data_IF_959375798865
#
_entry.id   IF_959375798865
#
_cell.length_a   1.000
_cell.length_b   1.000
_cell.length_c   1.000
_cell.angle_alpha   90.00
_cell.angle_beta   90.00
_cell.angle_gamma   90.00
#
_symmetry.space_group_name_H-M   'P 1'
#
loop_
_entity.id
_entity.type
_entity.pdbx_description
1 polymer ?
#
# COMPACT_ATOMS: atom_id res chain seq x y z
N UNK A 1 -6.99 22.48 -24.45
CA UNK A 1 -6.68 23.35 -23.35
C UNK A 1 -4.92 23.47 -22.92
N UNK A 2 -4.87 24.68 -22.99
CA UNK A 2 -3.24 24.80 -22.50
C UNK A 2 -2.66 24.10 -21.11
N UNK A 3 -1.66 23.91 -20.42
CA UNK A 3 -1.06 23.68 -19.16
C UNK A 3 -1.28 25.21 -18.75
N UNK A 4 -1.23 25.52 -18.08
CA UNK A 4 -1.65 26.98 -17.09
C UNK A 4 -2.49 27.61 -17.06
N UNK A 5 -3.58 27.48 -17.70
CA UNK A 5 -4.57 28.05 -17.60
C UNK A 5 -5.68 27.48 -16.50
N UNK A 6 -5.05 26.40 -15.74
CA UNK A 6 -6.57 26.26 -14.63
C UNK A 6 -5.59 26.55 -13.51
N UNK A 7 -6.83 27.55 -12.75
CA UNK A 7 -6.41 27.66 -11.03
C UNK A 7 -5.84 26.41 -10.67
N UNK A 8 -5.71 24.49 -10.86
CA UNK A 8 -5.31 23.76 -10.49
C UNK A 8 -3.98 23.69 -10.88
N UNK A 9 -3.01 24.32 -11.58
CA UNK A 9 -1.67 24.35 -12.71
C UNK A 9 -1.18 24.91 -11.95
N UNK A 10 -1.58 26.04 -11.03
CA UNK A 10 -0.96 26.95 -10.16
C UNK A 10 -1.26 26.36 -8.46
N UNK A 11 -1.39 25.47 -8.18
CA UNK A 11 -1.56 24.57 -6.48
C UNK A 11 0.11 24.39 -6.35
N UNK A 12 0.35 24.64 -5.30
CA UNK A 12 1.71 24.15 -4.50
C UNK A 12 1.33 22.55 -4.36
N UNK A 13 2.02 21.91 -5.22
CA UNK A 13 2.51 20.48 -5.00
C UNK A 13 3.26 19.90 -3.87
N UNK A 14 2.69 18.99 -2.43
CA UNK A 14 3.81 18.67 -1.21
C UNK A 14 4.36 17.59 -1.80
N UNK A 15 3.50 16.63 -2.50
CA UNK A 15 3.96 14.87 -2.05
C UNK A 15 3.37 14.41 -3.57
N UNK A 16 3.44 13.75 -4.38
CA UNK A 16 2.91 12.40 -4.92
C UNK A 16 2.96 11.07 -4.22
N UNK A 17 2.16 10.32 -5.23
CA UNK A 17 2.25 8.53 -4.57
C UNK A 17 1.44 8.28 -5.80
N UNK A 18 2.27 7.23 -6.01
CA UNK A 18 1.78 5.82 -7.57
C UNK A 18 0.75 5.64 -6.79
N UNK A 19 -0.55 4.75 -8.01
CA UNK A 19 -1.49 4.10 -7.87
C UNK A 19 -2.15 3.32 -8.59
N UNK A 20 -2.22 1.97 -8.37
CA UNK A 20 -2.37 0.93 -9.24
C UNK A 20 -3.65 1.17 -9.92
N UNK A 21 -4.06 1.02 -11.27
CA UNK A 21 -5.17 0.93 -11.68
C UNK A 21 -5.62 -0.36 -12.13
N UNK A 22 -6.33 -1.54 -11.11
CA UNK A 22 -6.53 -2.66 -12.25
C UNK A 22 -6.69 -2.99 -12.86
N UNK A 23 -7.84 -2.43 -13.89
CA UNK A 23 -8.59 -2.44 -15.28
C UNK A 23 -7.64 -1.70 -16.08
N UNK A 24 -6.78 -1.27 -16.16
CA UNK A 24 -5.57 -1.00 -17.43
C UNK A 24 -4.27 -1.40 -16.98
N UNK A 25 -3.90 -2.01 -15.78
CA UNK A 25 -2.67 -2.42 -15.04
C UNK A 25 -1.42 -1.22 -15.04
N UNK A 26 -2.22 0.27 -15.72
CA UNK A 26 -1.18 1.45 -15.10
C UNK A 26 -1.41 1.66 -13.81
N UNK A 27 -0.20 2.24 -13.79
CA UNK A 27 0.31 2.81 -12.29
C UNK A 27 -0.39 4.78 -12.88
N UNK A 28 -0.99 4.88 -12.11
CA UNK A 28 -1.31 6.47 -12.19
C UNK A 28 -0.50 7.53 -11.00
N UNK A 29 -0.06 8.61 -11.20
CA UNK A 29 0.22 9.30 -10.33
C UNK A 29 -0.51 9.86 -9.45
N UNK A 30 -0.22 9.96 -8.32
CA UNK A 30 -1.51 11.06 -7.36
C UNK A 30 -0.30 12.18 -7.29
N UNK A 31 -0.77 13.62 -6.80
CA UNK A 31 -0.16 14.40 -5.93
C UNK A 31 -1.19 14.81 -4.99
N UNK A 32 -0.46 15.45 -4.16
CA UNK A 32 -1.02 15.77 -2.83
C UNK A 32 -1.33 17.66 -2.89
N UNK A 33 -1.52 18.23 -3.71
CA UNK A 33 -2.03 19.58 -3.79
C UNK A 33 -2.63 20.52 -2.77
N UNK A 34 -2.22 21.44 -2.53
CA UNK A 34 -2.83 22.91 -1.93
C UNK A 34 -2.65 23.93 -2.34
N UNK A 35 -4.13 24.46 -2.62
CA UNK A 35 -4.83 25.76 -3.08
C UNK A 35 -4.49 26.77 -2.32
N UNK A 36 -4.80 28.16 -2.53
CA UNK A 36 -4.16 28.91 -1.64
C UNK A 36 -4.83 29.28 -0.67
N UNK A 37 -6.01 28.60 -0.05
CA UNK A 37 -7.02 28.59 1.11
C UNK A 37 -7.38 26.90 0.84
N UNK A 38 -7.11 26.22 1.43
CA UNK A 38 -7.45 24.98 2.13
C UNK A 38 -6.22 23.69 2.80
N UNK A 39 -7.26 23.04 2.96
CA UNK A 39 -6.51 21.45 3.30
C UNK A 39 -6.04 20.59 2.14
N UNK A 40 -4.26 20.24 2.60
CA UNK A 40 -4.11 19.22 0.78
C UNK A 40 -4.69 18.52 0.41
N UNK A 41 -5.31 18.25 -0.28
CA UNK A 41 -6.08 16.72 -1.40
C UNK A 41 -5.53 16.29 -2.26
N UNK A 42 -5.18 14.79 -2.05
CA UNK A 42 -5.02 13.70 -3.42
C UNK A 42 -6.09 14.15 -4.92
N UNK A 43 -5.28 14.11 -5.63
CA UNK A 43 -5.93 14.42 -6.87
C UNK A 43 -4.85 13.07 -7.61
N UNK A 44 -5.42 13.15 -9.41
CA UNK A 44 -3.92 12.64 -9.93
C UNK A 44 -3.56 13.69 -10.62
N UNK A 45 -2.14 13.46 -11.18
CA UNK A 45 -0.87 14.12 -11.03
C UNK A 45 -1.12 13.96 -12.91
N UNK A 46 -1.28 15.51 -13.32
CA UNK A 46 -1.39 16.11 -14.49
C UNK A 46 0.00 16.71 -14.92
N UNK A 47 0.73 16.26 -16.52
CA UNK A 47 2.19 16.95 -16.63
C UNK A 47 1.72 17.79 -17.66
N UNK A 48 2.79 18.93 -18.81
CA UNK A 48 2.45 19.21 -19.35
C UNK A 48 3.32 17.61 -20.70
N UNK A 49 2.45 18.30 -21.85
CA UNK A 49 2.78 17.02 -23.28
C UNK A 49 4.20 18.16 -24.15
N UNK A 50 4.43 17.12 -24.59
CA UNK A 50 5.88 18.18 -25.84
C UNK A 50 4.93 19.21 -26.34
N UNK A 51 3.95 18.90 -26.92
CA UNK A 51 2.87 19.86 -27.76
C UNK A 51 2.29 20.82 -26.91
N UNK A 52 2.23 21.24 -25.24
CA UNK A 52 1.97 22.23 -25.04
C UNK A 52 0.57 21.71 -24.12
N UNK A 53 0.15 20.78 -24.64
CA UNK A 53 -1.74 19.72 -24.09
C UNK A 53 -1.22 19.30 -22.39
N UNK A 54 -2.32 18.38 -21.96
CA UNK A 54 -1.87 18.05 -20.64
C UNK A 54 -2.03 16.59 -21.04
N UNK A 55 -1.48 16.21 -20.17
CA UNK A 55 -1.23 14.20 -19.99
C UNK A 55 -0.73 14.01 -18.81
N UNK A 56 -1.91 12.71 -18.66
CA UNK A 56 -1.67 12.04 -17.00
C UNK A 56 -0.04 11.73 -16.71
N UNK A 57 -0.02 11.39 -15.64
CA UNK A 57 1.42 11.00 -15.27
C UNK A 57 1.29 9.69 -14.90
N UNK A 58 1.71 8.65 -15.99
CA UNK A 58 1.43 7.36 -15.70
C UNK A 58 3.03 6.51 -16.24
N UNK A 59 2.95 5.02 -15.80
CA UNK A 59 3.98 4.13 -15.47
C UNK A 59 3.44 3.22 -15.94
N UNK A 60 4.37 2.29 -16.77
CA UNK A 60 3.47 0.65 -17.08
C UNK A 60 4.14 -0.28 -16.04
N UNK A 61 4.93 -0.13 -15.29
CA UNK A 61 5.46 -1.00 -13.81
C UNK A 61 5.90 -0.43 -12.64
N UNK A 62 5.20 -0.86 -11.04
CA UNK A 62 5.83 -0.57 -10.19
C UNK A 62 6.78 0.36 -9.69
N UNK A 63 8.34 -0.22 -9.84
CA UNK A 63 9.42 -0.05 -10.03
C UNK A 63 10.07 1.54 -10.75
N UNK A 64 9.57 1.89 -11.62
CA UNK A 64 9.76 3.22 -11.95
C UNK A 64 8.76 3.98 -11.86
N UNK A 65 7.49 3.79 -10.96
CA UNK A 65 6.12 4.50 -10.78
C UNK A 65 7.40 4.71 -9.24
N UNK A 66 7.81 3.74 -8.43
CA UNK A 66 8.18 3.81 -7.23
C UNK A 66 9.31 5.37 -7.10
N UNK A 67 10.25 4.76 -8.45
CA UNK A 67 11.49 5.86 -8.49
C UNK A 67 10.95 7.23 -8.94
N UNK A 68 10.21 7.53 -9.51
CA UNK A 68 9.58 8.70 -9.77
C UNK A 68 9.04 9.10 -8.60
N UNK A 69 8.59 8.38 -7.58
CA UNK A 69 7.46 9.15 -6.67
C UNK A 69 8.85 9.77 -5.60
N UNK A 70 10.11 8.98 -5.63
CA UNK A 70 11.43 9.12 -4.65
C UNK A 70 12.22 10.84 -5.29
N UNK A 71 11.91 10.65 -6.37
CA UNK A 71 12.92 12.18 -7.09
C UNK A 71 11.81 12.73 -6.56
N UNK A 72 10.89 12.74 -7.14
CA UNK A 72 9.79 14.13 -6.74
C UNK A 72 9.12 14.18 -5.96
N UNK A 73 9.36 13.79 -4.98
CA UNK A 73 9.30 14.43 -2.92
C UNK A 73 10.22 15.00 -3.22
N UNK A 74 11.20 14.14 -3.43
CA UNK A 74 12.36 14.98 -2.32
C UNK A 74 12.86 16.69 -3.45
N UNK A 75 12.31 16.62 -4.43
CA UNK A 75 12.29 17.79 -5.34
C UNK A 75 11.49 18.92 -4.74
N UNK A 76 9.98 18.06 -4.67
CA UNK A 76 8.50 18.80 -3.86
C UNK A 76 9.29 19.59 -2.47
N UNK A 77 10.23 18.07 -1.36
CA UNK A 77 10.60 19.09 -0.27
C UNK A 77 11.29 19.92 -0.31
N UNK A 78 12.22 20.16 -1.04
CA UNK A 78 13.43 20.96 -1.63
C UNK A 78 13.02 22.14 -2.22
N UNK A 79 11.80 22.17 -3.02
CA UNK A 79 10.54 23.42 -3.56
C UNK A 79 10.21 24.25 -2.12
N UNK A 80 9.04 23.63 -1.74
CA UNK A 80 8.92 24.18 -0.61
C UNK A 80 9.60 24.70 0.58
N UNK A 81 11.02 23.51 0.77
CA UNK A 81 12.05 24.62 1.47
C UNK A 81 12.79 26.24 1.25
N UNK A 82 12.42 26.59 0.07
CA UNK A 82 12.84 27.74 -0.41
C UNK A 82 12.29 28.89 -0.99
N UNK A 83 10.67 28.12 -0.62
CA UNK A 83 8.84 28.64 -1.08
C UNK A 83 9.12 30.03 -0.34
N UNK A 84 8.91 31.13 -0.78
CA UNK A 84 8.87 32.13 0.07
C UNK A 84 7.28 32.63 0.87
N UNK A 85 7.72 31.39 1.93
CA UNK A 85 6.60 31.41 2.62
C UNK A 85 6.81 31.85 3.98
N UNK A 86 5.40 31.99 5.17
CA UNK A 86 5.95 32.19 6.27
C UNK A 86 6.44 30.75 6.90
N UNK A 87 7.25 30.43 7.68
CA UNK A 87 7.86 29.32 8.60
C UNK A 87 6.74 28.74 9.40
N UNK A 88 5.87 29.16 9.83
CA UNK A 88 4.73 28.39 10.68
C UNK A 88 4.11 27.93 9.68
N UNK A 89 3.72 28.34 8.43
CA UNK A 89 3.40 28.17 7.22
C UNK A 89 3.85 26.72 6.89
N UNK A 90 4.87 26.95 6.33
CA UNK A 90 5.99 26.06 5.78
C UNK A 90 5.95 24.48 6.83
N UNK A 91 6.21 25.06 7.95
CA UNK A 91 6.32 23.64 8.80
C UNK A 91 4.94 22.92 8.89
N UNK A 92 4.15 23.89 8.71
CA UNK A 92 2.63 23.38 9.02
C UNK A 92 2.60 22.16 7.39
N UNK A 93 2.46 22.77 6.27
CA UNK A 93 2.93 21.98 4.97
C UNK A 93 3.63 20.54 5.37
N UNK A 94 4.70 20.67 5.68
CA UNK A 94 5.69 19.70 5.52
C UNK A 94 5.26 18.69 6.52
N UNK A 95 4.57 18.72 7.80
CA UNK A 95 3.85 17.95 8.37
C UNK A 95 2.78 17.35 7.72
N UNK A 96 1.64 18.09 7.36
CA UNK A 96 0.95 17.71 6.42
C UNK A 96 0.84 16.86 5.32
N UNK A 97 1.95 16.87 4.48
CA UNK A 97 2.59 16.06 3.68
C UNK A 97 3.02 14.56 4.16
N UNK A 98 4.05 15.01 5.62
CA UNK A 98 4.87 13.56 6.00
C UNK A 98 3.64 12.72 6.15
N UNK A 99 2.42 13.27 7.42
CA UNK A 99 1.17 12.85 7.78
C UNK A 99 0.55 12.32 6.49
N UNK A 100 0.15 12.64 5.49
CA UNK A 100 -0.34 11.74 4.13
C UNK A 100 0.35 10.70 3.42
N UNK A 101 2.02 11.07 3.15
CA UNK A 101 2.09 9.86 2.61
C UNK A 101 2.55 8.98 3.59
N UNK A 102 2.68 9.09 4.93
CA UNK A 102 3.04 8.22 6.01
C UNK A 102 1.56 7.01 6.28
N UNK A 103 0.12 7.72 5.91
CA UNK A 103 -0.59 7.27 5.74
C UNK A 103 -0.95 6.34 4.54
N UNK A 104 -0.76 6.44 3.26
CA UNK A 104 -0.24 5.99 1.98
C UNK A 104 0.26 4.39 2.05
N UNK A 105 1.82 5.21 2.73
CA UNK A 105 2.66 3.63 3.16
C UNK A 105 2.23 2.83 4.22
N UNK A 106 1.55 3.33 4.95
CA UNK A 106 0.96 2.32 5.88
C UNK A 106 -0.48 1.56 5.11
N UNK A 107 -1.53 2.03 4.32
CA UNK A 107 -2.43 1.52 3.78
C UNK A 107 -1.93 0.43 2.79
N UNK A 108 -0.46 0.81 2.08
CA UNK A 108 -0.41 -0.33 0.86
C UNK A 108 0.83 -1.08 2.06
N UNK A 109 1.20 -0.98 2.38
CA UNK A 109 2.00 -2.22 3.91
C UNK A 109 1.17 -3.23 4.02
N UNK A 110 -0.43 -2.70 4.59
CA UNK A 110 -0.83 -3.48 4.94
C UNK A 110 -1.80 -4.19 3.74
N UNK A 111 -2.24 -4.02 2.65
CA UNK A 111 -2.39 -4.62 1.96
C UNK A 111 -1.28 -5.84 1.05
N UNK A 112 -0.24 -5.64 1.17
CA UNK A 112 1.07 -6.68 1.07
C UNK A 112 0.91 -7.65 2.14
N UNK A 113 0.74 -7.34 3.26
CA UNK A 113 0.93 -7.82 4.60
C UNK A 113 -0.20 -9.02 3.96
N UNK A 114 -1.47 -8.52 4.06
CA UNK A 114 -2.50 -9.02 4.17
C UNK A 114 -2.45 -10.14 2.70
N UNK A 115 -1.78 -10.03 1.58
CA UNK A 115 -1.80 -10.79 0.33
C UNK A 115 -0.78 -11.89 0.91
N UNK A 116 0.65 -11.18 1.01
CA UNK A 116 1.85 -12.39 1.80
C UNK A 116 0.66 -13.19 2.46
N UNK A 117 -0.10 -13.34 3.42
CA UNK A 117 -0.60 -13.87 4.30
C UNK A 117 -1.92 -14.78 3.67
N UNK A 118 -2.57 -14.58 3.20
CA UNK A 118 -3.48 -15.13 1.79
C UNK A 118 -2.85 -15.46 1.31
N UNK A 119 -1.57 -15.69 0.52
CA UNK A 119 -0.76 -17.10 -0.17
C UNK A 119 -0.34 -18.13 0.81
N UNK A 120 0.06 -16.99 2.02
CA UNK A 120 0.73 -18.69 2.72
C UNK A 120 -0.44 -19.48 3.24
N UNK A 121 -1.61 -19.29 3.07
CA UNK A 121 -2.49 -19.91 4.17
C UNK A 121 -3.24 -21.11 2.88
N UNK A 122 -2.72 -20.48 1.66
CA UNK A 122 -3.42 -21.32 0.56
C UNK A 122 -2.84 -22.03 -0.32
N UNK A 123 -1.17 -22.19 0.46
CA UNK A 123 0.17 -22.92 -0.08
C UNK A 123 -0.25 -24.47 -0.06
N UNK A 124 -1.11 -24.82 0.67
CA UNK A 124 -1.23 -25.83 0.20
C UNK A 124 -2.57 -26.83 -1.02
N UNK A 125 -3.27 -25.16 -1.18
CA UNK A 125 -3.96 -25.42 -2.61
C UNK A 125 -3.41 -25.47 -3.69
N UNK A 126 -3.42 -27.00 -4.19
CA UNK A 126 -3.07 -27.00 -5.66
C UNK A 126 -3.42 -26.49 -6.78
N UNK A 127 -2.87 -26.30 -7.60
CA UNK A 127 -3.13 -25.13 -8.45
C UNK A 127 -3.65 -26.15 -9.64
N UNK A 128 -4.72 -25.85 -10.26
CA UNK A 128 -5.82 -26.88 -11.23
C UNK A 128 -4.88 -26.98 -12.54
N UNK A 129 -4.99 -28.53 -13.17
CA UNK A 129 -4.21 -28.36 -14.26
C UNK A 129 -5.21 -27.62 -15.40
N UNK A 130 -4.43 -27.59 -16.85
CA UNK A 130 -5.85 -27.52 -17.89
C UNK A 130 -6.77 -28.05 -17.90
N UNK A 131 -6.17 -29.39 -17.56
CA UNK A 131 -7.18 -30.26 -18.24
C UNK A 131 -8.38 -30.85 -17.03
N UNK A 132 -8.05 -30.03 -15.76
CA UNK A 132 -8.92 -30.78 -14.53
C UNK A 132 -10.19 -29.01 -14.45
N UNK A 133 -9.50 -27.99 -15.38
CA UNK A 133 -10.83 -26.77 -15.31
C UNK A 133 -11.86 -27.40 -16.30
N UNK A 134 -12.98 -26.93 -15.62
CA UNK A 134 -14.32 -26.86 -16.30
C UNK A 134 -15.16 -25.54 -17.16
N UNK A 135 -14.83 -25.65 -18.35
CA UNK A 135 -14.95 -24.43 -18.78
C UNK A 135 -16.68 -24.43 -19.67
N UNK A 136 -17.30 -23.71 -19.65
CA UNK A 136 -18.04 -23.38 -21.01
C UNK A 136 -17.40 -23.46 -22.23
N UNK A 137 -17.89 -23.40 -23.40
CA UNK A 137 -17.94 -24.15 -24.61
C UNK A 137 -16.89 -22.32 -24.80
N UNK A 138 -17.70 -20.95 -24.70
CA UNK A 138 -16.96 -19.81 -24.94
C UNK A 138 -15.58 -19.46 -24.31
N UNK A 139 -15.90 -20.06 -23.01
CA UNK A 139 -14.48 -20.20 -22.52
C UNK A 139 -12.79 -20.78 -23.02
N UNK A 140 -13.65 -21.68 -23.41
CA UNK A 140 -12.58 -23.18 -23.50
C UNK A 140 -11.10 -22.17 -24.42
N UNK A 141 -11.76 -21.34 -25.27
CA UNK A 141 -10.34 -20.70 -25.96
C UNK A 141 -9.07 -19.61 -25.19
N UNK A 142 -10.28 -19.95 -23.21
CA UNK A 142 -8.89 -19.26 -22.31
C UNK A 142 -8.55 -20.19 -21.41
N UNK A 143 -8.63 -21.43 -21.98
CA UNK A 143 -8.03 -22.02 -21.09
C UNK A 143 -6.52 -22.32 -20.35
N UNK A 144 -5.68 -21.92 -21.09
CA UNK A 144 -4.43 -22.02 -20.59
C UNK A 144 -4.05 -21.10 -20.17
N UNK A 145 -4.78 -19.79 -20.67
CA UNK A 145 -4.67 -18.19 -20.16
C UNK A 145 -5.28 -18.38 -18.45
N UNK A 146 -6.16 -19.07 -18.50
CA UNK A 146 -6.90 -19.58 -17.06
C UNK A 146 -6.14 -20.48 -15.95
N UNK A 147 -5.79 -21.70 -16.75
CA UNK A 147 -4.39 -22.00 -15.80
C UNK A 147 -3.34 -21.56 -15.39
N UNK A 148 -3.04 -20.38 -15.84
CA UNK A 148 -1.38 -19.76 -15.83
C UNK A 148 -1.84 -18.65 -14.57
N UNK A 149 -3.64 -17.82 -14.84
CA UNK A 149 -3.53 -17.06 -13.69
C UNK A 149 -4.04 -17.70 -12.73
N UNK A 150 -4.45 -19.14 -12.52
CA UNK A 150 -4.78 -19.92 -11.47
C UNK A 150 -3.02 -20.23 -10.52
N UNK A 151 -2.36 -20.37 -11.33
CA UNK A 151 -0.81 -21.16 -10.74
C UNK A 151 -0.66 -20.46 -9.53
N UNK A 152 -0.81 -18.83 -9.44
CA UNK A 152 -0.36 -18.01 -8.35
C UNK A 152 -1.76 -17.70 -7.76
N UNK A 153 -2.54 -17.78 -8.06
CA UNK A 153 -3.95 -17.68 -6.76
C UNK A 153 -4.92 -19.27 -7.11
N UNK A 154 -4.91 -20.07 -6.70
CA UNK A 154 -5.51 -21.40 -7.00
C UNK A 154 -6.97 -21.26 -6.55
N UNK A 155 -6.69 -20.07 -5.61
CA UNK A 155 -8.47 -20.37 -4.14
C UNK A 155 -8.92 -19.56 -4.71
N UNK A 156 -8.80 -18.66 -6.24
CA UNK A 156 -9.79 -17.51 -6.10
C UNK A 156 -11.00 -17.66 -7.09
N UNK A 157 -12.15 -17.23 -7.19
CA UNK A 157 -13.51 -17.64 -8.06
C UNK A 157 -13.31 -16.22 -9.01
N UNK A 158 -12.16 -15.56 -9.23
CA UNK A 158 -12.58 -14.63 -10.10
C UNK A 158 -11.22 -13.85 -10.44
N UNK A 159 -11.00 -13.91 -11.86
CA UNK A 159 -9.34 -13.57 -12.13
C UNK A 159 -9.63 -13.00 -13.77
N UNK A 160 -8.49 -12.03 -13.74
CA UNK A 160 -8.39 -11.92 -15.19
C UNK A 160 -7.33 -12.86 -15.86
N UNK A 161 -7.94 -13.07 -17.24
CA UNK A 161 -7.30 -13.44 -18.07
C UNK A 161 -6.71 -12.65 -19.70
N UNK A 162 -6.06 -13.18 -20.24
CA UNK A 162 -5.04 -12.37 -21.00
C UNK A 162 -4.31 -11.15 -20.90
N UNK A 163 -4.54 -10.18 -21.41
CA UNK A 163 -3.56 -9.42 -22.14
C UNK A 163 -4.31 -8.35 -21.13
N UNK A 164 -3.55 -7.18 -20.74
CA UNK A 164 -4.18 -6.03 -20.25
C UNK A 164 -5.63 -5.52 -20.96
N UNK A 165 -4.93 -5.32 -22.34
CA UNK A 165 -5.97 -4.41 -23.33
C UNK A 165 -6.99 -5.15 -23.46
N UNK A 166 -7.04 -6.63 -23.29
CA UNK A 166 -8.39 -7.60 -23.84
C UNK A 166 -9.73 -6.98 -22.83
N UNK A 167 -9.21 -6.70 -21.60
CA UNK A 167 -10.39 -6.47 -20.45
C UNK A 167 -10.95 -7.84 -20.41
N UNK A 168 -10.34 -8.82 -20.58
CA UNK A 168 -10.98 -10.34 -20.20
C UNK A 168 -11.06 -10.64 -18.62
N UNK A 169 -12.04 -11.08 -18.32
CA UNK A 169 -12.06 -11.60 -17.23
C UNK A 169 -13.11 -13.16 -16.82
N UNK A 170 -12.62 -14.19 -15.76
CA UNK A 170 -13.77 -15.41 -15.85
C UNK A 170 -13.72 -15.03 -13.98
N UNK A 171 -14.92 -15.88 -14.43
CA UNK A 171 -15.32 -15.93 -12.93
C UNK A 171 -16.12 -17.62 -12.81
N UNK A 172 -15.94 -18.23 -11.66
CA UNK A 172 -16.20 -19.19 -11.28
C UNK A 172 -17.69 -19.70 -10.82
N UNK A 173 -18.52 -20.40 -11.70
CA UNK A 173 -19.73 -20.64 -10.92
C UNK A 173 -19.99 -21.41 -9.38
N UNK A 174 -20.93 -21.08 -8.95
CA UNK A 174 -20.97 -22.32 -8.20
C UNK A 174 -21.25 -23.90 -8.47
N UNK A 175 -21.71 -24.42 -9.45
CA UNK A 175 -21.11 -25.83 -9.78
C UNK A 175 -19.88 -26.08 -10.12
N UNK A 176 -18.87 -24.92 -10.18
CA UNK A 176 -17.31 -24.70 -10.34
C UNK A 176 -16.59 -24.86 -11.68
N UNK A 177 -17.82 -24.53 -12.55
CA UNK A 177 -17.27 -24.08 -14.22
C UNK A 177 -17.25 -22.82 -14.04
N UNK A 178 -15.95 -22.57 -14.70
CA UNK A 178 -15.87 -21.37 -15.56
C UNK A 178 -15.88 -20.54 -16.35
N UNK A 179 -16.60 -19.20 -16.66
CA UNK A 179 -16.91 -18.87 -17.79
C UNK A 179 -16.80 -16.91 -17.73
N UNK A 180 -16.70 -16.83 -18.99
CA UNK A 180 -16.38 -14.73 -18.67
C UNK A 180 -17.59 -14.39 -18.09
N UNK A 181 -16.86 -13.56 -17.86
CA UNK A 181 -17.65 -12.32 -17.47
C UNK A 181 -18.29 -11.82 -18.68
N UNK A 182 -19.44 -11.05 -18.31
CA UNK A 182 -20.34 -10.51 -20.01
C UNK A 182 -19.63 -10.45 -21.32
N UNK A 183 -20.02 -10.45 -21.93
CA UNK A 183 -18.91 -10.18 -23.28
C UNK A 183 -17.64 -9.01 -23.27
N UNK A 184 -16.76 -9.04 -22.35
CA UNK A 184 -15.42 -7.93 -22.98
C UNK A 184 -16.20 -6.78 -22.61
N UNK A 185 -16.70 -6.32 -21.09
CA UNK A 185 -16.32 -5.36 -20.47
C UNK A 185 -16.02 -5.58 -18.98
N UNK A 186 -15.21 -6.44 -18.44
CA UNK A 186 -14.29 -6.00 -17.82
C UNK A 186 -14.15 -4.42 -17.14
N UNK A 187 -15.40 -4.08 -16.10
CA UNK A 187 -14.54 -2.44 -16.19
C UNK A 187 -14.22 -1.88 -14.26
N UNK A 188 -13.69 -0.90 -13.89
CA UNK A 188 -13.26 -0.51 -13.26
C UNK A 188 -13.46 -1.10 -11.68
N UNK A 189 -14.96 -1.32 -11.12
CA UNK A 189 -14.98 -2.09 -10.26
C UNK A 189 -14.91 -3.28 -10.16
N UNK A 190 -15.29 -4.21 -11.20
CA UNK A 190 -14.75 -5.76 -11.57
C UNK A 190 -13.40 -5.85 -11.16
N UNK A 191 -12.73 -5.02 -11.94
CA UNK A 191 -10.91 -5.55 -12.12
C UNK A 191 -10.41 -5.13 -10.21
N UNK A 192 -11.34 -3.90 -9.72
CA UNK A 192 -11.13 -3.65 -8.32
C UNK A 192 -11.25 -5.09 -7.14
N UNK A 193 -12.19 -5.57 -7.56
CA UNK A 193 -12.79 -7.17 -7.04
C UNK A 193 -12.32 -7.85 -7.27
N UNK A 194 -11.59 -8.09 -8.49
CA UNK A 194 -10.75 -9.14 -8.49
C UNK A 194 -9.12 -9.37 -7.98
N UNK A 195 -8.61 -8.12 -8.15
CA UNK A 195 -7.84 -7.69 -6.97
C UNK A 195 -7.52 -7.89 -6.00
N UNK A 196 -8.92 -7.55 -5.11
CA UNK A 196 -9.54 -7.60 -3.51
C UNK A 196 -9.90 -9.09 -3.29
N UNK A 197 -10.19 -10.06 -4.18
CA UNK A 197 -10.49 -11.46 -3.97
C UNK A 197 -9.35 -12.15 -4.11
N UNK A 198 -8.00 -11.88 -4.24
CA UNK A 198 -6.66 -12.39 -4.03
C UNK A 198 -6.26 -12.35 -2.29
N UNK A 199 -6.97 -11.26 -2.03
CA UNK A 199 -6.59 -11.14 -0.63
C UNK A 199 -7.86 -11.86 0.26
N UNK A 200 -9.01 -11.56 -0.03
CA UNK A 200 -10.32 -12.12 0.65
C UNK A 200 -10.41 -13.76 0.64
N UNK A 201 -10.29 -14.29 -1.27
CA UNK A 201 -10.36 -15.42 -1.08
C UNK A 201 -9.26 -16.58 -0.05
N UNK A 202 -8.22 -15.60 0.11
CA UNK A 202 -7.28 -16.70 0.92
C UNK A 202 -7.31 -16.22 2.42
N UNK A 203 -8.27 -16.13 2.73
CA UNK A 203 -9.08 -16.02 4.18
C UNK A 203 -10.31 -16.23 4.18
N UNK A 204 -10.84 -17.13 3.36
CA UNK A 204 -12.25 -17.60 3.23
C UNK A 204 -13.00 -16.57 3.43
N UNK A 205 -13.09 -15.25 2.70
CA UNK A 205 -14.00 -14.23 3.12
C UNK A 205 -14.52 -14.14 1.85
N UNK A 206 -15.71 -13.44 1.83
CA UNK A 206 -16.17 -12.89 0.44
C UNK A 206 -15.95 -12.06 0.05
N UNK A 207 -14.94 -11.94 -1.11
CA UNK A 207 -14.50 -10.83 -1.66
C UNK A 207 -15.62 -9.68 -2.15
N UNK A 208 -16.98 -9.90 -2.25
CA UNK A 208 -18.34 -8.70 -2.75
C UNK A 208 -18.51 -7.97 -1.73
N UNK A 209 -18.09 -8.25 -0.24
CA UNK A 209 -18.34 -7.18 0.88
C UNK A 209 -18.01 -6.33 0.63
N UNK A 210 -18.08 -5.10 1.93
CA UNK A 210 -17.50 -3.73 1.85
C UNK A 210 -15.74 -3.69 2.23
N UNK A 211 -14.86 -3.76 1.15
CA UNK A 211 -13.64 -3.82 1.26
C UNK A 211 -12.94 -3.40 2.95
N UNK A 212 -13.65 -2.02 3.76
CA UNK A 212 -13.44 -1.51 5.06
C UNK A 212 -13.65 -2.92 5.73
N UNK A 213 -14.64 -3.68 5.66
CA UNK A 213 -15.12 -4.83 6.97
C UNK A 213 -14.41 -6.05 6.34
N UNK A 214 -14.14 -6.53 5.39
CA UNK A 214 -13.05 -7.60 5.05
C UNK A 214 -11.72 -7.28 5.80
N UNK A 215 -11.15 -6.23 5.37
CA UNK A 215 -10.23 -5.84 5.83
C UNK A 215 -9.99 -5.78 7.47
N UNK A 216 -11.22 -5.26 8.78
CA UNK A 216 -11.25 -5.34 10.04
C UNK A 216 -11.43 -6.69 10.31
N UNK A 217 -12.07 -8.01 9.50
CA UNK A 217 -12.21 -9.37 9.95
C UNK A 217 -10.27 -9.65 9.80
N UNK A 218 -10.06 -9.20 8.62
CA UNK A 218 -8.39 -9.99 8.36
C UNK A 218 -7.91 -9.25 9.58
N UNK A 219 -7.71 -8.47 9.80
CA UNK A 219 -7.03 -7.53 11.04
C UNK A 219 -7.25 -8.36 12.65
N UNK A 220 -8.45 -8.81 12.66
CA UNK A 220 -8.67 -9.68 13.71
C UNK A 220 -8.36 -11.11 13.58
N UNK A 221 -8.06 -11.31 12.58
CA UNK A 221 -7.32 -12.85 12.18
C UNK A 221 -6.02 -12.51 12.44
N UNK A 222 -5.31 -11.57 11.71
CA UNK A 222 -3.89 -11.65 11.92
C UNK A 222 -3.31 -11.30 13.67
N UNK A 223 -4.38 -10.92 14.41
CA UNK A 223 -3.34 -10.11 15.94
C UNK A 223 -3.03 -11.25 16.62
N UNK A 224 -3.33 -12.69 16.64
CA UNK A 224 -2.27 -13.53 17.81
C UNK A 224 -1.63 -13.57 16.72
N UNK A 225 -1.17 -13.77 15.26
CA UNK A 225 -0.08 -13.98 14.58
C UNK A 225 0.86 -12.85 14.31
N UNK A 226 0.68 -11.79 14.86
CA UNK A 226 1.30 -10.45 14.92
C UNK A 226 3.31 -10.57 15.03
N UNK A 227 3.19 -11.54 16.25
CA UNK A 227 4.51 -11.79 16.78
C UNK A 227 5.06 -12.96 15.77
N UNK A 228 4.54 -13.93 15.11
CA UNK A 228 4.86 -14.83 14.00
C UNK A 228 5.44 -13.94 12.82
N UNK A 229 4.76 -12.56 12.66
CA UNK A 229 4.97 -11.93 11.22
C UNK A 229 6.09 -11.14 11.13
N UNK A 230 6.95 -10.79 12.38
CA UNK A 230 8.06 -10.44 12.66
C UNK A 230 9.24 -11.74 12.12
N UNK A 231 8.89 -12.66 12.03
CA UNK A 231 9.64 -13.98 11.41
C UNK A 231 9.32 -13.80 9.63
N UNK A 232 8.49 -13.19 9.10
CA UNK A 232 8.40 -13.14 7.78
C UNK A 232 9.15 -12.05 6.78
N UNK A 233 9.65 -12.47 5.66
CA UNK A 233 10.78 -12.15 5.20
C UNK A 233 10.51 -10.84 4.94
N UNK A 234 8.87 -10.60 3.82
CA UNK A 234 8.13 -9.46 3.73
C UNK A 234 8.64 -8.64 5.13
N UNK A 235 7.86 -8.56 5.80
CA UNK A 235 7.65 -7.62 7.39
C UNK A 235 8.99 -7.73 7.69
N UNK A 236 10.04 -8.44 7.82
CA UNK A 236 11.52 -8.01 8.25
C UNK A 236 12.14 -6.82 7.10
N UNK A 237 11.83 -7.14 5.83
CA UNK A 237 12.15 -5.93 5.21
C UNK A 237 11.76 -4.71 5.31
N UNK A 238 10.71 -4.34 5.32
CA UNK A 238 9.85 -3.37 5.70
C UNK A 238 10.01 -2.86 6.84
N UNK A 239 10.31 -3.63 8.33
CA UNK A 239 10.89 -2.71 9.40
C UNK A 239 12.68 -2.83 9.36
N UNK A 240 12.96 -3.65 8.24
CA UNK A 240 14.74 -2.98 8.09
C UNK A 240 14.67 -1.65 7.69
N UNK A 241 13.83 -1.23 6.29
CA UNK A 241 13.66 0.02 5.83
C UNK A 241 12.89 1.38 6.74
N UNK A 242 12.64 0.69 7.58
CA UNK A 242 11.84 1.99 9.10
C UNK A 242 13.03 1.66 9.66
N UNK A 243 14.00 0.95 10.24
CA UNK A 243 14.89 1.44 10.78
C UNK A 243 16.36 2.12 9.99
N UNK A 244 16.70 1.51 8.76
CA UNK A 244 17.31 2.57 8.15
C UNK A 244 16.76 4.10 7.99
N UNK A 245 15.70 4.63 8.20
CA UNK A 245 15.33 5.91 8.10
C UNK A 245 15.22 6.00 9.95
N UNK A 246 15.74 5.44 10.62
CA UNK A 246 16.07 6.06 11.83
C UNK A 246 14.31 6.04 13.26
N UNK A 247 13.67 4.89 12.32
CA UNK A 247 12.03 4.99 13.41
C UNK A 247 12.49 3.53 13.95
N UNK A 248 12.54 3.78 15.24
CA UNK A 248 12.78 2.98 16.51
C UNK A 248 10.96 1.97 17.01
N UNK A 249 9.62 2.36 16.16
CA UNK A 249 8.71 2.45 16.39
C UNK A 249 8.17 2.37 15.35
N UNK A 250 7.43 0.81 14.41
CA UNK A 250 6.46 1.15 13.27
C UNK A 250 5.11 0.75 13.95
N UNK A 251 4.06 1.40 13.63
CA UNK A 251 2.92 1.30 13.64
C UNK A 251 2.10 0.47 12.58
N UNK A 252 1.79 -0.58 11.86
CA UNK A 252 1.20 -1.52 10.69
C UNK A 252 -0.12 -1.72 11.22
N UNK A 253 -1.08 -1.61 11.16
CA UNK A 253 -2.42 -1.78 11.39
C UNK A 253 -2.72 -2.14 12.72
N UNK A 254 -2.86 -1.52 13.41
CA UNK A 254 -3.72 -1.39 14.82
C UNK A 254 -2.05 -2.02 15.42
N UNK A 255 -1.26 -3.19 15.02
CA UNK A 255 0.21 -3.64 15.67
C UNK A 255 0.90 -2.39 16.05
N UNK A 256 2.00 -2.32 17.08
CA UNK A 256 2.94 -1.59 17.14
C UNK A 256 4.27 -2.80 17.20
N UNK A 257 5.12 -2.06 16.19
CA UNK A 257 6.53 -2.61 16.39
C UNK A 257 7.42 -1.62 16.88
N UNK A 258 8.19 -1.97 17.42
CA UNK A 258 9.26 -1.60 18.71
C UNK A 258 10.42 -2.05 18.81
N UNK A 259 11.66 -1.59 18.35
CA UNK A 259 12.60 -2.02 17.71
C UNK A 259 13.49 -1.47 19.31
N UNK A 260 14.41 -2.31 19.69
CA UNK A 260 14.96 -2.26 21.23
C UNK A 260 16.47 -2.24 21.08
N UNK A 261 17.66 -1.63 21.17
CA UNK A 261 18.92 -1.32 20.87
C UNK A 261 19.51 -2.67 21.82
N UNK A 262 18.96 -2.38 22.79
CA UNK A 262 20.51 -3.03 23.95
C UNK A 262 19.48 -4.49 24.58
N UNK A 263 20.46 -5.27 24.41
CA UNK A 263 20.41 -6.66 25.13
C UNK A 263 19.87 -7.76 24.14
N UNK A 264 19.85 -7.71 23.12
CA UNK A 264 19.96 -8.73 21.86
C UNK A 264 18.50 -9.26 21.42
N UNK A 265 17.18 -8.06 21.77
CA UNK A 265 16.25 -8.35 21.06
C UNK A 265 15.65 -7.27 20.26
N UNK A 266 15.75 -7.47 18.83
CA UNK A 266 15.58 -6.72 18.18
C UNK A 266 13.97 -6.07 17.97
N UNK A 267 13.32 -5.94 16.67
CA UNK A 267 11.89 -5.31 16.10
C UNK A 267 11.06 -6.48 16.91
N UNK A 268 10.23 -6.17 18.07
CA UNK A 268 9.29 -7.12 18.86
C UNK A 268 8.03 -6.05 18.20
N UNK A 269 6.75 -6.59 19.39
CA UNK A 269 5.11 -6.57 18.73
C UNK A 269 4.61 -5.92 19.99
N UNK A 270 4.24 -5.11 20.47
CA UNK A 270 3.67 -4.63 21.28
C UNK A 270 2.37 -4.60 21.30
N UNK A 271 1.52 -5.36 21.16
CA UNK A 271 -0.42 -5.15 21.92
C UNK A 271 -1.00 -3.95 22.13
N UNK A 272 -1.64 -3.12 21.03
CA UNK A 272 -2.89 -2.00 22.20
C UNK A 272 -3.45 -3.00 22.36
N UNK A 273 -3.79 -3.43 23.46
CA UNK A 273 -5.28 -3.94 23.80
C UNK A 273 -5.93 -2.39 24.19
N UNK A 274 -7.23 -2.33 23.64
CA UNK A 274 -7.91 -1.49 24.07
C UNK A 274 -8.48 -0.28 23.64
N UNK A 275 -9.52 0.77 23.04
CA UNK A 275 -10.26 1.53 24.52
C UNK A 275 -11.46 1.48 23.00
N UNK A 276 -12.61 0.66 23.76
CA UNK A 276 -13.80 1.37 23.03
C UNK A 276 -14.08 2.25 24.14
N UNK A 277 -14.77 3.27 23.41
CA UNK A 277 -15.79 4.23 24.02
C UNK A 277 -15.78 4.54 25.55
N UNK A 278 -15.30 6.01 26.17
CA UNK A 278 -14.91 6.34 27.12
C UNK A 278 -14.06 7.48 27.45
N UNK A 279 -14.34 8.57 27.88
CA UNK A 279 -13.94 9.92 28.32
C UNK A 279 -12.96 9.46 28.71
N UNK A 280 -11.13 9.81 28.95
CA UNK A 280 -9.52 9.66 29.33
C UNK A 280 -8.83 9.57 28.60
N UNK A 281 -8.02 10.51 28.17
CA UNK A 281 -6.69 11.14 28.25
C UNK A 281 -5.55 9.99 27.73
N UNK A 282 -5.82 9.44 26.29
CA UNK A 282 -4.33 9.65 25.80
C UNK A 282 -3.21 10.03 26.45
N UNK A 283 -1.88 9.70 27.11
CA UNK A 283 -0.91 10.01 27.37
C UNK A 283 -0.43 10.25 25.95
N UNK A 284 0.03 11.48 25.69
CA UNK A 284 1.00 11.65 24.93
C UNK A 284 2.35 12.01 25.79
N UNK A 285 3.27 11.61 25.85
CA UNK A 285 4.34 12.42 26.03
C UNK A 285 5.41 12.63 25.04
N UNK A 286 5.36 13.65 24.96
CA UNK A 286 6.30 14.27 24.61
C UNK A 286 7.74 14.20 24.71
N UNK A 287 9.14 13.60 24.22
CA UNK A 287 10.06 12.92 24.93
C UNK A 287 10.97 13.53 24.01
N UNK A 288 11.94 14.68 23.74
CA UNK A 288 13.11 14.67 23.22
C UNK A 288 13.69 13.84 24.39
N UNK A 289 14.62 13.06 23.80
CA UNK A 289 15.93 12.42 24.66
C UNK A 289 16.83 12.72 23.79
N UNK A 290 17.56 13.65 24.57
CA UNK A 290 18.74 13.52 24.28
C UNK A 290 19.92 12.82 25.40
N UNK A 291 21.16 11.95 24.35
CA UNK A 291 22.03 11.53 25.40
C UNK A 291 23.28 11.91 25.24
N UNK A 292 23.77 12.27 26.63
CA UNK A 292 24.82 13.45 27.13
C UNK A 292 26.35 11.84 26.91
N UNK A 293 27.72 12.90 25.81
CA UNK A 293 28.60 12.31 26.56
C UNK A 293 29.53 11.81 27.35
N UNK A 294 29.58 10.77 27.90
CA UNK A 294 30.49 10.56 28.98
C UNK A 294 31.99 10.25 28.68
N UNK A 295 32.90 10.97 29.06
CA UNK A 295 34.69 10.76 28.51
C UNK A 295 34.93 9.66 30.01
N UNK A 296 35.80 8.99 29.27
CA UNK A 296 36.42 7.52 30.28
C UNK A 296 36.72 8.22 31.86
N UNK A 297 36.79 7.15 32.88
CA UNK A 297 37.68 7.24 34.03
C UNK A 297 37.90 5.91 34.18
N UNK A 298 39.10 5.66 34.20
CA UNK A 298 40.00 4.27 35.23
C UNK A 298 41.12 4.85 35.50
N UNK A 299 41.82 5.09 36.56
CA UNK A 299 41.51 4.28 38.07
C UNK A 299 42.09 4.85 39.38
N UNK A 300 41.31 4.60 40.58
CA UNK A 300 42.15 5.10 42.08
C UNK A 300 43.25 4.04 41.90
N UNK A 301 44.47 4.63 42.91
CA UNK A 301 44.94 4.09 43.58
C UNK A 301 45.21 3.09 44.49
N UNK A 302 45.93 2.21 45.18
CA UNK A 302 45.60 1.63 46.00
C UNK A 302 47.33 1.39 46.70
N UNK A 303 47.40 1.33 47.79
CA UNK A 303 48.71 2.25 48.79
C UNK A 303 49.75 0.74 48.57
#
# INVERSE_FOLDING_TARGET
MSWGDRQRDLDTILAVWPSYEPLTGIWHMQELAVGKTGNPKWRDRQIPSAGGGIKMDWYRDADTALAARLELNARYEADLKVSPIDEEVRHSLQLKASKSLQAKERLQSEEALMLADARRRKASVPAPSAAELKLTARAEPLRDALADALAEFPYVTGVRVGELHERLAMAKSYSGIWDLLADGSLHKRGATLIERSKIASGFDLNPTEHWGEVKAKIRTILLPRANQLLQLSSVRRLLDEALARGEKALVCNGVVFWYEPDGNVGWQVKSTDTVKSGEGTTLWAEGTIRFRKSRPVGNPPIH
#
